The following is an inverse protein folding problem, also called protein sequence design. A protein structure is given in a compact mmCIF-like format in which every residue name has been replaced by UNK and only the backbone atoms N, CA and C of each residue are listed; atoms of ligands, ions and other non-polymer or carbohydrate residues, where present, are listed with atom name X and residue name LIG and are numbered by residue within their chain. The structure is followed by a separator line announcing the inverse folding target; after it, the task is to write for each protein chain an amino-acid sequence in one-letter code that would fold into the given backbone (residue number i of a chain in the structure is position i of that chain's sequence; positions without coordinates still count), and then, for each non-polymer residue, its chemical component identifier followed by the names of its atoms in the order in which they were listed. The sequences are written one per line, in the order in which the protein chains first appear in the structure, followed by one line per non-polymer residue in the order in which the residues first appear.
data_IF_054439150676
#
_entry.id   IF_054439150676
#
_cell.length_a   1.000
_cell.length_b   1.000
_cell.length_c   1.000
_cell.angle_alpha   90.00
_cell.angle_beta   90.00
_cell.angle_gamma   90.00
#
_symmetry.space_group_name_H-M   'P 1'
#
loop_
_entity.id
_entity.type
_entity.pdbx_description
1 polymer ?
#
# COMPACT_ATOMS: atom_id res chain seq x y z
N UNK A 1 40.03 -69.76 15.31
CA UNK A 1 39.17 -67.99 15.03
C UNK A 1 37.44 -68.03 14.54
N UNK A 2 36.73 -67.72 15.30
CA UNK A 2 35.30 -67.58 14.69
C UNK A 2 34.78 -66.32 13.97
N UNK A 3 34.44 -66.61 13.01
CA UNK A 3 33.95 -65.57 12.02
C UNK A 3 32.86 -64.65 12.74
N UNK A 4 32.39 -63.75 13.03
CA UNK A 4 31.48 -63.38 13.42
C UNK A 4 30.86 -62.48 11.74
N UNK A 5 29.66 -63.01 11.71
CA UNK A 5 28.93 -62.71 10.18
C UNK A 5 27.98 -61.27 10.95
N UNK A 6 28.29 -60.17 10.33
CA UNK A 6 27.40 -59.11 10.42
C UNK A 6 26.46 -58.85 9.59
N UNK A 7 25.37 -59.24 9.80
CA UNK A 7 24.14 -58.53 9.16
C UNK A 7 23.23 -57.40 9.08
N UNK A 8 23.23 -56.51 8.30
CA UNK A 8 22.71 -55.69 8.16
C UNK A 8 21.10 -55.22 8.97
N UNK A 9 21.11 -54.40 9.80
CA UNK A 9 19.49 -54.49 10.67
C UNK A 9 19.56 -55.25 11.50
N UNK A 10 20.30 -55.92 12.23
CA UNK A 10 20.23 -56.28 13.63
C UNK A 10 21.23 -55.90 14.72
N UNK A 11 20.50 -55.72 16.10
CA UNK A 11 21.53 -55.11 17.24
C UNK A 11 20.83 -56.14 18.01
N UNK A 12 21.24 -56.40 19.45
CA UNK A 12 21.34 -57.31 20.67
C UNK A 12 20.05 -57.55 21.22
N UNK A 13 19.40 -56.39 21.08
CA UNK A 13 17.78 -56.03 21.15
C UNK A 13 16.71 -56.07 19.77
N UNK A 14 17.14 -56.67 18.59
CA UNK A 14 16.57 -56.63 17.82
C UNK A 14 16.17 -56.04 16.81
N UNK A 15 15.48 -56.24 15.43
CA UNK A 15 15.65 -55.58 13.96
C UNK A 15 15.25 -54.28 14.60
N UNK A 16 15.42 -53.23 13.91
CA UNK A 16 15.34 -51.77 13.71
C UNK A 16 14.31 -52.00 13.00
N UNK A 17 13.04 -52.39 13.22
CA UNK A 17 11.95 -52.42 12.25
C UNK A 17 11.49 -50.74 11.51
N UNK A 18 10.79 -50.83 10.40
CA UNK A 18 10.86 -49.94 9.51
C UNK A 18 9.61 -48.57 9.88
N UNK A 19 9.91 -48.32 11.48
CA UNK A 19 9.09 -47.17 11.66
C UNK A 19 9.30 -46.11 10.91
N UNK A 20 10.55 -45.73 10.95
CA UNK A 20 10.65 -44.30 9.92
C UNK A 20 10.03 -44.37 8.50
N UNK A 21 10.64 -45.27 8.16
CA UNK A 21 9.58 -45.44 6.50
C UNK A 21 8.74 -45.37 6.58
N UNK A 22 7.67 -46.13 7.66
CA UNK A 22 6.22 -45.87 8.02
C UNK A 22 5.86 -44.43 8.19
N UNK A 23 6.77 -44.15 8.86
CA UNK A 23 6.03 -42.76 9.36
C UNK A 23 6.57 -41.70 8.17
N UNK A 24 7.55 -41.59 7.15
CA UNK A 24 7.39 -41.12 6.58
C UNK A 24 6.59 -41.11 5.24
N UNK A 25 5.98 -42.87 5.09
CA UNK A 25 4.94 -43.26 4.11
C UNK A 25 3.56 -41.75 4.73
N UNK A 26 3.01 -42.63 5.95
CA UNK A 26 2.61 -41.65 6.71
C UNK A 26 1.97 -40.18 6.08
N UNK A 27 3.70 -39.86 6.33
CA UNK A 27 3.84 -38.05 6.29
C UNK A 27 3.06 -37.67 4.86
N UNK A 28 3.98 -38.33 3.84
CA UNK A 28 3.78 -38.71 2.28
C UNK A 28 2.17 -38.62 1.70
N UNK A 29 1.42 -39.76 2.77
CA UNK A 29 0.09 -39.85 2.42
C UNK A 29 -0.59 -38.74 2.79
N UNK A 30 -0.72 -38.21 4.11
CA UNK A 30 -1.11 -37.22 4.28
C UNK A 30 -1.05 -35.71 3.83
N UNK A 31 -0.10 -35.73 3.30
CA UNK A 31 0.73 -34.42 2.33
C UNK A 31 0.37 -34.82 0.82
N UNK A 32 0.07 -35.58 0.32
CA UNK A 32 -0.20 -36.36 -0.94
C UNK A 32 -1.78 -36.61 -1.09
N UNK A 33 -2.78 -36.11 -0.37
CA UNK A 33 -3.71 -37.33 -0.28
C UNK A 33 -4.29 -36.84 -1.32
N UNK A 34 -4.40 -37.48 -2.81
CA UNK A 34 -4.85 -37.98 -4.17
C UNK A 34 -6.20 -38.81 -3.84
N UNK A 35 -7.29 -38.30 -4.51
CA UNK A 35 -8.68 -39.07 -4.63
C UNK A 35 -9.06 -39.15 -5.79
N UNK A 36 -9.39 -39.69 -6.31
CA UNK A 36 -10.76 -39.69 -7.90
C UNK A 36 -11.81 -39.12 -7.70
N UNK A 37 -12.23 -37.91 -8.18
CA UNK A 37 -13.61 -37.55 -7.25
C UNK A 37 -14.65 -36.81 -8.37
N UNK A 38 -15.74 -37.87 -8.82
CA UNK A 38 -16.81 -37.27 -9.42
C UNK A 38 -17.32 -35.82 -10.10
N UNK A 39 -17.01 -35.52 -11.14
CA UNK A 39 -17.15 -34.37 -12.05
C UNK A 39 -18.76 -33.57 -10.69
N UNK A 40 -19.79 -34.31 -10.67
CA UNK A 40 -20.55 -33.61 -9.90
C UNK A 40 -20.76 -33.21 -8.23
N UNK A 41 -19.87 -34.35 -7.85
CA UNK A 41 -19.14 -33.47 -6.33
C UNK A 41 -18.69 -32.43 -6.35
N UNK A 42 -17.94 -31.82 -7.10
CA UNK A 42 -16.87 -30.89 -7.28
C UNK A 42 -17.53 -29.53 -7.70
N UNK A 43 -17.44 -28.14 -7.07
CA UNK A 43 -18.28 -27.14 -6.93
C UNK A 43 -17.23 -25.95 -7.66
N UNK A 44 -17.19 -25.54 -8.56
CA UNK A 44 -16.75 -24.27 -8.64
C UNK A 44 -16.31 -23.06 -7.18
N UNK A 45 -15.14 -22.41 -7.25
CA UNK A 45 -15.42 -21.58 -5.93
C UNK A 45 -15.62 -20.07 -6.41
N UNK A 46 -16.41 -19.46 -5.75
CA UNK A 46 -17.19 -18.18 -6.39
C UNK A 46 -16.18 -17.11 -6.19
N UNK A 47 -15.27 -17.19 -5.27
CA UNK A 47 -13.85 -16.33 -4.86
C UNK A 47 -12.59 -16.26 -5.73
N UNK A 48 -13.05 -17.04 -7.50
CA UNK A 48 -12.16 -16.88 -8.24
C UNK A 48 -12.65 -16.55 -9.16
N UNK A 49 -14.05 -15.02 -9.25
CA UNK A 49 -14.26 -14.65 -10.69
C UNK A 49 -13.42 -13.64 -11.26
N UNK A 50 -12.23 -12.86 -10.46
CA UNK A 50 -11.61 -11.92 -10.93
C UNK A 50 -10.36 -12.69 -12.10
N UNK A 51 -10.88 -14.06 -12.35
CA UNK A 51 -9.50 -15.15 -12.88
C UNK A 51 -10.23 -14.98 -14.35
N UNK A 52 -9.96 -14.45 -15.22
CA UNK A 52 -10.42 -14.92 -16.78
C UNK A 52 -10.31 -16.28 -16.67
N UNK A 53 -11.38 -16.93 -17.77
CA UNK A 53 -11.39 -18.17 -18.21
C UNK A 53 -11.37 -18.12 -19.74
N UNK A 54 -10.59 -17.73 -20.12
CA UNK A 54 -10.08 -17.81 -21.71
C UNK A 54 -9.50 -19.28 -21.97
N UNK A 55 -9.59 -19.64 -23.32
CA UNK A 55 -9.24 -20.69 -24.30
C UNK A 55 -9.46 -21.94 -23.20
N UNK A 56 -10.75 -22.28 -22.75
CA UNK A 56 -11.38 -23.59 -22.13
C UNK A 56 -11.26 -24.78 -23.23
N UNK A 57 -11.71 -23.96 -24.30
CA UNK A 57 -12.61 -25.03 -25.83
C UNK A 57 -10.67 -25.86 -26.23
N UNK A 58 -9.47 -24.88 -26.24
CA UNK A 58 -8.48 -25.37 -26.49
C UNK A 58 -8.05 -26.39 -25.29
N UNK A 59 -8.40 -26.16 -24.22
CA UNK A 59 -8.10 -26.91 -22.78
C UNK A 59 -8.61 -28.04 -22.93
N UNK A 60 -9.43 -28.07 -23.42
CA UNK A 60 -10.60 -29.35 -23.58
C UNK A 60 -10.03 -30.12 -24.66
N UNK A 61 -9.93 -29.66 -26.27
CA UNK A 61 -9.34 -30.68 -26.46
C UNK A 61 -8.30 -31.02 -26.55
N UNK A 62 -7.08 -30.26 -25.80
CA UNK A 62 -5.79 -30.83 -25.44
C UNK A 62 -5.69 -32.07 -24.16
N UNK A 63 -6.77 -31.92 -23.41
CA UNK A 63 -7.12 -32.88 -22.06
C UNK A 63 -7.66 -34.08 -23.29
N UNK A 64 -8.59 -33.90 -23.89
CA UNK A 64 -9.01 -35.06 -24.51
C UNK A 64 -7.84 -36.03 -25.57
N UNK A 65 -6.73 -35.28 -25.94
CA UNK A 65 -6.07 -35.72 -26.77
C UNK A 65 -4.91 -36.24 -25.91
N UNK A 66 -4.48 -35.74 -25.00
CA UNK A 66 -3.08 -35.44 -24.06
C UNK A 66 -3.34 -35.87 -22.64
N UNK A 67 -4.01 -36.18 -22.08
CA UNK A 67 -5.05 -36.62 -20.91
C UNK A 67 -4.59 -34.91 -19.89
N UNK A 68 -5.27 -34.87 -18.80
CA UNK A 68 -5.22 -34.23 -17.29
C UNK A 68 -3.33 -34.12 -17.06
N UNK A 69 -2.43 -33.46 -17.13
CA UNK A 69 -1.06 -33.33 -16.82
C UNK A 69 -1.03 -32.68 -15.47
N UNK A 70 -1.94 -31.91 -14.94
CA UNK A 70 -1.94 -31.36 -13.68
C UNK A 70 -3.23 -31.44 -13.25
N UNK A 71 -3.18 -32.35 -11.85
CA UNK A 71 -4.42 -32.54 -11.37
C UNK A 71 -4.69 -31.19 -10.42
N UNK A 72 -6.19 -31.08 -10.33
CA UNK A 72 -7.11 -30.61 -9.40
C UNK A 72 -6.45 -30.36 -7.88
N UNK A 73 -7.12 -29.33 -7.31
CA UNK A 73 -6.97 -29.23 -5.83
C UNK A 73 -8.01 -28.68 -5.50
N UNK A 74 -8.66 -29.34 -4.32
CA UNK A 74 -9.83 -29.30 -3.61
C UNK A 74 -10.18 -29.14 -2.06
N UNK A 75 -10.75 -28.58 -2.00
CA UNK A 75 -10.95 -28.89 0.14
C UNK A 75 -12.50 -29.30 -0.03
N UNK A 76 -12.66 -30.30 1.21
CA UNK A 76 -13.98 -31.46 2.04
C UNK A 76 -14.88 -30.50 2.36
N UNK A 77 -15.65 -30.37 1.81
CA UNK A 77 -16.83 -29.13 2.73
C UNK A 77 -17.54 -30.30 3.31
N UNK A 78 -17.59 -30.41 4.64
CA UNK A 78 -18.49 -31.37 5.57
C UNK A 78 -19.91 -31.46 5.63
N UNK A 79 -20.02 -29.74 5.62
CA UNK A 79 -21.93 -29.66 5.80
C UNK A 79 -22.09 -30.21 4.53
N UNK A 80 -22.09 -30.06 3.44
CA UNK A 80 -22.89 -30.18 1.91
C UNK A 80 -22.13 -31.21 1.75
N UNK A 81 -20.78 -32.19 1.80
CA UNK A 81 -20.15 -33.35 1.63
C UNK A 81 -19.68 -33.22 0.15
N UNK A 82 -19.55 -32.22 -0.14
CA UNK A 82 -18.98 -31.96 -2.00
C UNK A 82 -17.43 -31.42 -1.66
N UNK A 83 -16.73 -31.39 -2.58
CA UNK A 83 -15.59 -30.64 -2.69
C UNK A 83 -15.59 -29.76 -3.09
N UNK A 84 -14.92 -28.30 -2.68
CA UNK A 84 -14.85 -26.68 -3.22
C UNK A 84 -13.69 -26.72 -4.05
N UNK A 85 -13.51 -26.00 -5.09
CA UNK A 85 -12.31 -26.00 -5.79
C UNK A 85 -11.19 -24.65 -5.00
N UNK A 86 -10.00 -25.29 -5.37
CA UNK A 86 -8.99 -24.23 -4.83
C UNK A 86 -8.25 -24.08 -6.38
N UNK A 87 -7.77 -25.25 -6.95
CA UNK A 87 -6.98 -25.00 -8.23
C UNK A 87 -7.60 -25.41 -9.06
N UNK A 88 -7.01 -24.95 -10.26
CA UNK A 88 -7.60 -25.79 -11.64
C UNK A 88 -9.09 -25.31 -12.15
N UNK A 89 -9.18 -24.30 -11.60
CA UNK A 89 -10.85 -24.00 -12.20
C UNK A 89 -10.97 -24.27 -13.75
N UNK A 90 -10.30 -23.41 -14.83
CA UNK A 90 -10.53 -23.87 -16.01
C UNK A 90 -10.00 -25.13 -16.58
N UNK A 91 -9.36 -26.11 -15.80
CA UNK A 91 -9.43 -27.20 -16.33
C UNK A 91 -10.53 -28.41 -15.89
N UNK A 92 -11.50 -27.70 -14.73
CA UNK A 92 -12.26 -28.26 -14.35
C UNK A 92 -13.27 -27.82 -15.24
N UNK A 93 -13.49 -26.82 -16.08
CA UNK A 93 -14.41 -26.17 -17.13
C UNK A 93 -14.44 -26.92 -18.03
N UNK A 94 -13.26 -27.04 -18.64
CA UNK A 94 -12.87 -28.03 -19.39
C UNK A 94 -13.54 -29.23 -19.55
N UNK A 95 -12.99 -29.98 -18.16
CA UNK A 95 -14.17 -31.12 -18.01
C UNK A 95 -15.59 -30.89 -17.99
N UNK A 96 -16.14 -30.09 -17.46
CA UNK A 96 -17.10 -30.44 -16.88
C UNK A 96 -18.23 -30.10 -18.43
N UNK A 97 -17.55 -29.21 -19.73
CA UNK A 97 -17.96 -28.58 -20.86
C UNK A 97 -17.69 -30.51 -21.95
N UNK A 98 -17.19 -31.27 -21.36
CA UNK A 98 -17.18 -32.91 -22.10
C UNK A 98 -18.66 -33.15 -22.06
N UNK A 99 -18.65 -34.04 -23.10
CA UNK A 99 -20.09 -34.55 -23.33
C UNK A 99 -19.34 -35.94 -22.16
N UNK A 100 -20.64 -36.92 -21.92
CA UNK A 100 -20.86 -37.75 -20.81
C UNK A 100 -19.44 -39.14 -21.07
N UNK A 101 -20.09 -39.29 -22.80
CA UNK A 101 -18.84 -40.49 -23.51
C UNK A 101 -17.40 -40.26 -23.12
N UNK A 102 -17.05 -39.03 -23.57
CA UNK A 102 -15.89 -38.16 -23.64
C UNK A 102 -14.96 -38.06 -21.87
N UNK A 103 -15.69 -37.65 -21.10
CA UNK A 103 -15.94 -37.70 -19.12
C UNK A 103 -15.39 -38.98 -19.18
N UNK A 104 -16.52 -40.04 -19.05
CA UNK A 104 -16.31 -41.33 -18.72
C UNK A 104 -15.00 -41.81 -19.39
N UNK A 105 -14.95 -41.86 -20.67
CA UNK A 105 -13.65 -42.62 -20.81
C UNK A 105 -12.56 -42.20 -20.39
N UNK A 106 -12.38 -40.62 -20.51
CA UNK A 106 -11.01 -39.94 -20.00
C UNK A 106 -11.24 -40.11 -18.49
N UNK A 107 -11.90 -40.15 -17.30
CA UNK A 107 -11.96 -40.19 -16.13
C UNK A 107 -13.30 -41.17 -15.19
N UNK A 108 -12.84 -42.65 -15.63
CA UNK A 108 -13.96 -43.32 -15.50
C UNK A 108 -14.24 -44.00 -13.93
N UNK A 109 -13.28 -43.52 -13.07
CA UNK A 109 -13.45 -43.68 -11.75
C UNK A 109 -12.97 -41.82 -10.94
N UNK A 110 -13.18 -41.01 -11.99
CA UNK A 110 -13.53 -39.74 -11.34
C UNK A 110 -12.39 -38.95 -11.31
N UNK A 111 -12.13 -37.41 -11.44
CA UNK A 111 -11.17 -36.73 -11.81
C UNK A 111 -10.18 -36.62 -10.53
N UNK A 112 -9.10 -37.10 -11.06
CA UNK A 112 -8.00 -36.85 -9.82
C UNK A 112 -7.60 -35.54 -8.90
N UNK A 113 -7.99 -35.26 -8.25
CA UNK A 113 -7.72 -34.51 -7.22
C UNK A 113 -6.96 -34.14 -6.36
N UNK A 114 -5.93 -33.74 -6.00
CA UNK A 114 -5.28 -33.26 -4.46
C UNK A 114 -6.35 -32.44 -3.50
N UNK A 115 -6.81 -33.81 -2.72
CA UNK A 115 -7.80 -33.07 -1.26
C UNK A 115 -6.75 -32.36 -0.46
N UNK A 116 -6.36 -31.03 -0.28
CA UNK A 116 -5.81 -30.11 0.84
C UNK A 116 -6.26 -30.76 1.85
N UNK A 117 -5.30 -30.45 3.24
CA UNK A 117 -6.02 -30.34 4.21
C UNK A 117 -7.09 -28.95 4.85
N UNK A 118 -7.95 -29.74 5.50
CA UNK A 118 -8.87 -28.25 5.91
C UNK A 118 -8.15 -27.34 6.53
N UNK A 119 -8.06 -26.33 5.82
CA UNK A 119 -7.70 -24.72 6.46
C UNK A 119 -8.35 -24.58 7.86
N UNK A 120 -7.45 -23.90 8.81
CA UNK A 120 -8.19 -23.72 9.69
C UNK A 120 -8.82 -22.41 9.62
N UNK A 121 -9.19 -21.63 8.58
CA UNK A 121 -9.78 -20.82 8.27
C UNK A 121 -10.60 -20.48 6.63
N UNK A 122 -11.31 -19.82 6.89
CA UNK A 122 -11.78 -19.26 5.43
C UNK A 122 -11.08 -18.38 4.86
N UNK A 123 -10.36 -17.38 5.44
CA UNK A 123 -9.05 -16.58 5.25
C UNK A 123 -8.10 -17.88 4.97
N UNK A 124 -8.05 -18.68 4.98
CA UNK A 124 -6.45 -19.54 4.53
C UNK A 124 -6.85 -19.84 3.23
N UNK A 125 -7.79 -20.53 2.96
CA UNK A 125 -8.68 -20.83 1.91
C UNK A 125 -8.61 -19.75 0.42
N UNK A 126 -8.82 -18.48 1.09
CA UNK A 126 -8.60 -17.25 -0.07
C UNK A 126 -7.03 -16.86 -0.19
N UNK A 127 -6.38 -17.22 0.81
CA UNK A 127 -5.37 -17.15 0.52
C UNK A 127 -4.46 -17.89 -0.55
N UNK A 128 -4.61 -19.30 -0.27
CA UNK A 128 -4.34 -20.58 -0.71
C UNK A 128 -4.73 -20.49 -2.26
N UNK A 129 -5.98 -19.82 -2.76
CA UNK A 129 -6.69 -19.62 -3.97
C UNK A 129 -5.67 -18.57 -4.90
N UNK A 130 -5.48 -17.45 -4.10
CA UNK A 130 -4.84 -16.58 -4.82
C UNK A 130 -3.50 -16.69 -4.91
N UNK A 131 -2.80 -17.46 -4.03
CA UNK A 131 -1.05 -17.80 -4.08
C UNK A 131 -1.31 -19.25 -5.67
N UNK A 132 -2.44 -19.90 -5.82
CA UNK A 132 -2.36 -20.72 -6.38
C UNK A 132 -3.04 -20.68 -7.97
N UNK A 133 -3.80 -19.28 -8.44
CA UNK A 133 -3.86 -18.76 -9.29
C UNK A 133 -2.19 -17.78 -10.04
N UNK A 134 -1.46 -16.84 -8.74
CA UNK A 134 -0.54 -16.47 -9.02
C UNK A 134 0.51 -17.54 -10.38
N UNK A 135 0.83 -18.25 -9.55
CA UNK A 135 2.19 -19.35 -9.98
C UNK A 135 1.84 -20.12 -11.31
N UNK A 136 0.95 -20.09 -11.49
CA UNK A 136 0.04 -20.53 -13.06
C UNK A 136 -0.17 -19.58 -14.29
N UNK A 137 0.06 -18.28 -13.62
CA UNK A 137 -0.71 -17.27 -14.57
C UNK A 137 0.16 -16.05 -14.94
N UNK A 138 0.35 -15.74 -16.18
CA UNK A 138 0.86 -14.17 -16.76
C UNK A 138 -0.18 -13.31 -16.11
N UNK A 139 -0.11 -12.91 -14.56
CA UNK A 139 -0.89 -11.99 -14.42
C UNK A 139 -0.88 -10.24 -14.93
N UNK A 140 -1.52 -10.03 -15.32
CA UNK A 140 -1.74 -8.62 -15.74
C UNK A 140 -1.52 -7.37 -14.53
N UNK A 141 -0.95 -6.63 -14.54
CA UNK A 141 -0.60 -5.45 -14.07
C UNK A 141 -1.92 -5.43 -12.99
N UNK A 142 -2.99 -5.27 -13.45
CA UNK A 142 -4.41 -5.02 -12.71
C UNK A 142 -4.50 -5.87 -11.89
N UNK A 143 -4.69 -6.98 -12.54
CA UNK A 143 -4.39 -8.67 -11.16
C UNK A 143 -3.66 -8.43 -10.48
N UNK A 144 -2.34 -8.01 -10.53
CA UNK A 144 -1.40 -8.55 -9.80
C UNK A 144 -1.67 -7.51 -8.41
N UNK A 145 -1.92 -6.12 -8.43
CA UNK A 145 -2.69 -4.80 -7.55
C UNK A 145 -3.67 -5.70 -7.38
N UNK A 146 -4.86 -6.27 -7.86
CA UNK A 146 -6.06 -7.04 -6.62
C UNK A 146 -5.15 -8.01 -6.16
N UNK A 147 -4.54 -8.62 -6.54
CA UNK A 147 -4.01 -9.88 -5.35
C UNK A 147 -3.01 -9.18 -4.54
N UNK A 148 -2.41 -8.14 -4.41
CA UNK A 148 -1.53 -7.56 -3.31
C UNK A 148 -2.86 -6.86 -2.31
N UNK A 149 -3.68 -6.55 -2.88
CA UNK A 149 -5.01 -5.86 -2.21
C UNK A 149 -5.45 -6.95 -1.65
N UNK A 150 -5.85 -7.54 -1.98
CA UNK A 150 -6.92 -8.98 -1.33
C UNK A 150 -5.87 -9.54 -0.34
N UNK A 151 -4.98 -10.11 -0.69
CA UNK A 151 -3.77 -10.65 0.17
C UNK A 151 -3.69 -9.39 1.49
N UNK A 152 -3.63 -8.21 1.22
CA UNK A 152 -3.84 -7.51 2.66
C UNK A 152 -4.75 -7.15 3.70
N UNK A 153 -5.90 -7.18 2.67
CA UNK A 153 -7.39 -7.18 3.68
C UNK A 153 -7.16 -8.53 4.65
N UNK A 154 -6.93 -9.65 3.98
CA UNK A 154 -7.21 -11.12 4.15
C UNK A 154 -5.89 -10.83 5.52
N UNK A 155 -4.76 -10.55 5.59
CA UNK A 155 -3.75 -10.52 6.29
C UNK A 155 -3.82 -9.60 7.07
N UNK A 156 -4.98 -8.55 7.28
CA UNK A 156 -5.25 -7.37 7.98
C UNK A 156 -6.04 -8.08 9.14
N UNK A 157 -6.79 -8.36 8.52
CA UNK A 157 -7.54 -9.37 9.68
C UNK A 157 -6.84 -10.53 10.83
N UNK A 158 -6.15 -10.97 9.75
CA UNK A 158 -5.45 -12.28 10.87
C UNK A 158 -4.59 -11.12 11.64
N UNK A 159 -3.48 -9.97 11.63
CA UNK A 159 -2.89 -9.53 12.33
C UNK A 159 -4.13 -9.02 13.89
N UNK A 160 -4.99 -8.75 13.48
CA UNK A 160 -6.14 -8.41 14.21
C UNK A 160 -6.19 -9.46 15.35
N UNK A 161 -6.29 -10.93 14.93
CA UNK A 161 -6.27 -12.05 15.68
C UNK A 161 -5.19 -12.46 16.51
N UNK A 162 -4.10 -11.41 15.94
CA UNK A 162 -2.38 -11.90 16.68
C UNK A 162 -1.73 -13.13 15.77
N UNK A 163 -1.97 -13.46 14.76
CA UNK A 163 -1.37 -14.62 14.29
C UNK A 163 -0.24 -14.28 13.53
N UNK A 164 -0.12 -12.79 12.63
CA UNK A 164 1.13 -12.41 12.29
C UNK A 164 1.21 -10.86 12.45
N UNK A 165 2.65 -10.72 12.67
CA UNK A 165 2.83 -9.00 12.58
C UNK A 165 3.24 -8.21 11.21
N UNK A 166 3.94 -8.75 10.31
CA UNK A 166 4.76 -8.07 9.08
C UNK A 166 3.56 -8.66 8.14
N UNK A 167 2.04 -7.85 7.75
CA UNK A 167 1.69 -8.09 6.63
C UNK A 167 2.39 -7.87 5.06
N UNK A 168 3.06 -7.31 4.39
CA UNK A 168 4.04 -7.22 3.50
C UNK A 168 5.58 -8.55 3.69
N UNK A 169 5.62 -8.82 4.58
CA UNK A 169 6.45 -9.87 4.45
C UNK A 169 5.54 -11.34 3.68
N UNK A 170 4.42 -11.38 4.91
CA UNK A 170 3.31 -12.67 4.41
C UNK A 170 3.20 -12.43 2.52
N UNK A 171 2.92 -11.27 2.26
CA UNK A 171 2.48 -10.88 0.84
C UNK A 171 3.53 -11.70 -0.28
N UNK A 172 4.73 -10.84 0.69
CA UNK A 172 5.84 -11.64 -0.28
C UNK A 172 6.09 -12.49 -0.49
N UNK A 173 6.12 -13.82 0.56
CA UNK A 173 6.34 -14.73 0.33
C UNK A 173 4.70 -15.53 -0.62
N UNK A 174 3.64 -14.96 -0.18
CA UNK A 174 2.55 -15.46 -0.91
C UNK A 174 2.56 -15.70 -2.59
N UNK A 175 3.05 -14.37 -3.08
CA UNK A 175 3.14 -14.10 -4.00
C UNK A 175 4.52 -14.55 -4.85
N UNK A 176 5.64 -15.09 -3.93
CA UNK A 176 6.98 -15.20 -4.62
C UNK A 176 7.58 -14.06 -5.55
N UNK A 177 7.73 -12.92 -4.55
CA UNK A 177 7.92 -11.47 -4.74
C UNK A 177 8.82 -10.80 -3.36
N UNK A 178 9.93 -9.96 -4.37
CA UNK A 178 10.68 -8.89 -2.72
C UNK A 178 9.55 -8.65 -1.70
N UNK A 179 9.83 -8.23 -0.62
CA UNK A 179 8.58 -7.16 0.01
C UNK A 179 9.20 -5.73 -0.72
N UNK A 180 10.09 -5.39 -0.89
CA UNK A 180 10.31 -4.44 -1.43
C UNK A 180 9.17 -4.15 -2.51
N UNK A 181 8.85 -5.04 -3.27
CA UNK A 181 8.17 -5.34 -4.61
C UNK A 181 6.72 -5.06 -3.68
N UNK A 182 6.34 -6.00 -2.93
CA UNK A 182 4.83 -6.09 -2.08
C UNK A 182 4.71 -4.08 -1.88
N UNK A 183 5.96 -3.57 -1.11
CA UNK A 183 5.72 -2.55 -0.39
C UNK A 183 5.24 -1.80 -1.61
N UNK A 184 5.63 -1.44 -2.29
CA UNK A 184 5.73 -0.84 -3.65
C UNK A 184 4.06 -1.05 -4.44
N UNK A 185 3.38 -2.23 -4.52
CA UNK A 185 2.20 -2.22 -4.86
C UNK A 185 1.27 -2.19 -3.71
N UNK A 186 1.23 -2.13 -2.32
CA UNK A 186 0.64 -1.69 -1.07
C UNK A 186 0.73 -0.20 -1.04
N UNK A 187 1.86 0.81 -1.81
CA UNK A 187 1.79 1.91 -1.74
C UNK A 187 1.06 2.41 -2.76
N UNK A 188 1.33 1.57 -4.36
CA UNK A 188 0.58 2.09 -4.90
C UNK A 188 -1.74 1.80 -5.00
N UNK A 189 -1.40 1.48 -3.65
CA UNK A 189 -3.49 1.73 -3.49
C UNK A 189 -3.78 3.26 -3.34
N UNK A 190 -2.62 4.51 -2.64
CA UNK A 190 -2.82 5.37 -2.32
C UNK A 190 -3.60 6.03 -3.88
N UNK A 191 -2.85 5.73 -4.77
CA UNK A 191 -3.10 6.28 -6.26
C UNK A 191 -4.34 6.58 -6.52
N UNK A 192 -4.70 8.16 -6.91
CA UNK A 192 -6.25 8.67 -7.53
C UNK A 192 -6.28 7.86 -8.66
N UNK A 193 -7.51 7.30 -8.88
CA UNK A 193 -8.27 6.46 -9.79
C UNK A 193 -7.69 6.33 -11.34
N UNK A 194 -6.98 7.95 -11.60
CA UNK A 194 -6.53 7.78 -13.03
C UNK A 194 -5.44 7.61 -13.00
N UNK A 195 -4.42 7.94 -11.62
CA UNK A 195 -2.96 6.88 -11.58
C UNK A 195 -3.10 5.58 -11.61
N UNK A 196 -4.06 4.94 -11.08
CA UNK A 196 -4.29 3.46 -11.05
C UNK A 196 -4.39 2.91 -12.49
N UNK A 197 -4.95 4.02 -13.25
CA UNK A 197 -5.70 2.95 -14.60
C UNK A 197 -4.42 3.45 -15.58
N UNK A 198 -3.64 4.43 -15.62
CA UNK A 198 -2.49 4.66 -16.22
C UNK A 198 -1.24 3.26 -15.90
N UNK A 199 -1.05 3.46 -14.49
CA UNK A 199 -0.26 2.03 -14.04
C UNK A 199 -1.30 0.61 -14.22
N UNK A 200 -2.11 0.11 -14.95
CA UNK A 200 -2.63 -0.78 -14.98
C UNK A 200 -2.80 -1.32 -16.51
N UNK A 201 -2.55 0.18 -17.40
CA UNK A 201 -2.69 0.61 -18.85
C UNK A 201 -1.01 0.59 -19.06
N UNK A 202 -0.07 0.70 -18.68
CA UNK A 202 1.43 0.74 -18.48
C UNK A 202 1.82 2.05 -19.11
N UNK A 203 1.16 3.15 -18.91
CA UNK A 203 1.45 4.60 -18.77
C UNK A 203 2.25 5.14 -17.61
N UNK A 204 2.56 4.52 -16.75
CA UNK A 204 3.12 4.73 -15.31
C UNK A 204 4.02 3.27 -14.90
N UNK A 205 5.38 3.34 -14.73
CA UNK A 205 5.73 2.25 -14.24
C UNK A 205 5.61 1.77 -12.69
N UNK A 206 5.86 0.84 -12.49
CA UNK A 206 5.39 0.66 -10.28
C UNK A 206 6.69 1.33 -9.42
N UNK A 207 7.54 1.76 -9.75
CA UNK A 207 8.35 3.03 -9.47
C UNK A 207 7.71 4.37 -9.20
N UNK A 208 7.07 4.88 -10.40
CA UNK A 208 6.90 6.27 -10.09
C UNK A 208 5.53 5.83 -9.21
N UNK A 209 4.50 4.81 -9.71
CA UNK A 209 3.73 4.46 -8.32
C UNK A 209 3.90 4.46 -7.15
N UNK A 210 4.99 4.12 -7.06
CA UNK A 210 5.39 3.88 -5.49
C UNK A 210 5.78 5.47 -5.29
N UNK A 211 6.41 6.47 -5.85
CA UNK A 211 6.82 7.48 -5.64
C UNK A 211 5.43 8.21 -5.61
N UNK A 212 4.62 8.66 -6.42
CA UNK A 212 3.50 9.35 -6.41
C UNK A 212 2.20 8.80 -5.52
N UNK A 213 2.44 7.52 -5.03
CA UNK A 213 1.33 6.94 -3.85
C UNK A 213 1.93 7.38 -2.59
N UNK A 214 2.78 8.06 -2.36
CA UNK A 214 3.37 8.61 -1.15
C UNK A 214 3.04 10.31 -0.70
N UNK A 215 2.61 11.36 -1.84
CA UNK A 215 2.25 12.57 -1.91
C UNK A 215 0.36 12.28 -1.65
N UNK A 216 0.01 13.78 -1.31
CA UNK A 216 -1.14 13.46 -0.99
C UNK A 216 -1.73 13.96 -2.74
N UNK A 217 -3.55 13.50 -2.59
CA UNK A 217 -4.28 13.39 -3.63
C UNK A 217 -4.12 15.15 -4.47
N UNK A 218 -4.06 15.87 -3.80
CA UNK A 218 -3.43 17.17 -5.15
C UNK A 218 -2.27 16.99 -5.70
N UNK A 219 -1.33 16.65 -4.83
CA UNK A 219 -0.12 16.79 -5.43
C UNK A 219 -0.12 15.59 -6.40
N UNK A 220 -0.84 14.25 -6.17
CA UNK A 220 -0.92 13.03 -7.52
C UNK A 220 -1.83 14.09 -8.50
N UNK A 221 -3.02 14.98 -8.05
CA UNK A 221 -3.55 15.54 -9.44
C UNK A 221 -2.64 16.42 -10.21
N UNK A 222 -1.72 17.06 -9.58
CA UNK A 222 -0.26 18.09 -10.51
C UNK A 222 0.14 17.02 -11.35
N UNK A 223 0.47 16.06 -10.49
CA UNK A 223 1.56 15.02 -11.15
C UNK A 223 0.86 14.47 -13.01
N UNK A 224 -0.61 14.08 -12.38
CA UNK A 224 -1.77 13.34 -13.66
C UNK A 224 -1.83 14.89 -14.37
N UNK A 225 -2.01 15.89 -14.48
CA UNK A 225 -1.90 17.00 -15.19
C UNK A 225 -0.69 17.01 -16.41
N UNK A 226 0.83 17.01 -15.35
CA UNK A 226 1.67 17.02 -15.95
C UNK A 226 1.87 15.80 -17.09
N UNK A 227 1.71 14.54 -16.55
CA UNK A 227 1.35 13.60 -17.63
C UNK A 227 0.75 13.56 -19.01
N UNK A 228 -0.99 13.98 -18.75
CA UNK A 228 -2.22 14.45 -19.77
C UNK A 228 -0.88 15.69 -20.51
N UNK A 229 -0.59 16.55 -20.40
CA UNK A 229 0.05 17.65 -20.96
C UNK A 229 1.51 17.31 -21.59
N UNK A 230 2.63 16.50 -20.62
CA UNK A 230 3.86 16.56 -21.41
C UNK A 230 3.90 14.68 -21.95
N UNK A 231 3.39 14.13 -21.56
CA UNK A 231 3.47 12.49 -21.74
C UNK A 231 4.18 11.84 -20.24
N UNK A 232 4.77 12.72 -19.90
CA UNK A 232 5.78 12.37 -18.64
C UNK A 232 5.85 13.10 -17.74
N UNK A 233 6.61 12.85 -16.79
CA UNK A 233 7.00 13.44 -15.68
C UNK A 233 8.25 13.33 -15.47
N UNK A 234 9.13 14.64 -15.56
CA UNK A 234 10.58 14.41 -14.88
C UNK A 234 11.26 14.66 -13.82
N UNK A 235 12.10 14.15 -12.97
CA UNK A 235 12.67 13.62 -11.96
C UNK A 235 12.79 15.37 -11.15
N UNK A 236 13.13 16.54 -11.58
CA UNK A 236 13.15 17.55 -10.95
C UNK A 236 11.54 18.44 -10.99
N UNK A 237 10.58 18.31 -12.03
CA UNK A 237 8.82 18.24 -12.10
C UNK A 237 8.14 17.45 -10.88
N UNK A 238 8.50 16.52 -10.15
CA UNK A 238 8.23 15.58 -9.44
C UNK A 238 8.64 16.01 -7.99
N UNK A 239 10.21 16.33 -7.67
CA UNK A 239 10.88 17.20 -6.72
C UNK A 239 9.94 18.52 -6.40
N UNK A 240 9.79 19.13 -7.31
CA UNK A 240 9.03 20.44 -6.91
C UNK A 240 7.92 20.02 -6.60
N UNK A 241 7.09 19.21 -6.94
CA UNK A 241 5.53 19.52 -6.40
C UNK A 241 5.56 18.33 -5.47
N UNK A 242 6.59 17.32 -5.48
CA UNK A 242 6.45 16.66 -3.61
C UNK A 242 7.14 17.93 -2.38
N UNK A 243 8.00 18.40 -2.84
CA UNK A 243 8.35 19.79 -1.42
C UNK A 243 6.99 20.91 -1.61
N UNK A 244 6.32 21.13 -2.19
CA UNK A 244 4.62 21.65 -2.55
C UNK A 244 3.92 21.24 -1.36
N UNK A 245 4.06 19.93 -1.66
CA UNK A 245 2.93 19.09 -1.24
C UNK A 245 3.53 18.80 0.44
N UNK A 246 4.83 19.07 0.58
CA UNK A 246 5.52 18.80 2.30
C UNK A 246 5.23 20.12 2.37
N UNK A 247 5.36 21.34 2.11
CA UNK A 247 5.21 22.53 2.44
C UNK A 247 3.80 22.88 3.35
N UNK A 248 2.83 22.13 2.11
CA UNK A 248 1.97 22.61 2.43
C UNK A 248 1.16 21.66 3.90
N UNK A 249 1.36 20.78 4.01
CA UNK A 249 1.41 19.36 4.96
C UNK A 249 1.64 19.89 6.41
N UNK A 250 3.38 21.21 6.18
CA UNK A 250 3.53 21.12 7.38
C UNK A 250 3.05 22.19 7.58
N UNK A 251 2.49 23.48 6.68
CA UNK A 251 1.52 24.70 7.44
C UNK A 251 0.50 24.13 8.00
N UNK A 252 -0.68 23.31 7.30
CA UNK A 252 -0.95 22.62 7.82
C UNK A 252 -1.39 22.09 9.35
N UNK A 253 -0.39 21.09 9.48
CA UNK A 253 0.08 20.58 10.75
C UNK A 253 0.27 22.09 11.51
N UNK A 254 1.17 22.75 11.64
CA UNK A 254 1.50 23.91 12.67
C UNK A 254 0.07 25.00 12.65
N UNK A 255 -0.79 25.22 12.05
CA UNK A 255 -2.12 25.29 11.88
C UNK A 255 -3.31 24.88 12.74
N UNK A 256 -2.98 23.30 12.19
CA UNK A 256 -3.74 22.68 13.59
C UNK A 256 -3.31 22.88 14.79
N UNK A 257 -2.47 22.70 15.21
CA UNK A 257 -1.58 23.11 16.09
C UNK A 257 -1.54 24.17 17.10
N UNK A 258 -2.01 25.40 16.23
CA UNK A 258 -2.42 26.45 16.82
C UNK A 258 -3.72 26.39 17.20
N UNK A 259 -4.71 26.18 16.39
CA UNK A 259 -5.92 25.83 16.96
C UNK A 259 -6.24 24.93 17.96
N UNK A 260 -5.21 23.58 18.05
CA UNK A 260 -5.25 23.12 19.34
C UNK A 260 -5.07 23.77 20.67
N UNK A 261 -4.20 24.55 20.59
CA UNK A 261 -3.39 25.35 21.52
C UNK A 261 -4.63 26.44 21.83
N UNK A 262 -4.64 27.31 21.00
CA UNK A 262 -5.98 28.71 21.25
C UNK A 262 -7.37 27.47 21.97
N UNK A 263 -8.29 26.51 21.79
CA UNK A 263 -8.84 25.87 22.17
C UNK A 263 -8.67 25.48 23.34
N UNK A 264 -7.32 24.97 24.01
CA UNK A 264 -7.11 24.80 25.54
C UNK A 264 -6.93 25.59 26.30
N UNK A 265 -6.13 26.98 25.42
CA UNK A 265 -6.93 28.08 26.61
C UNK A 265 -7.96 28.37 26.93
N UNK A 266 -8.83 28.43 25.73
CA UNK A 266 -10.17 29.14 25.94
C UNK A 266 -10.98 27.90 26.92
N UNK A 267 -10.61 26.63 26.37
CA UNK A 267 -11.00 25.85 28.25
C UNK A 267 -10.51 25.79 29.23
N UNK A 268 -9.46 25.97 29.82
CA UNK A 268 -8.74 26.50 30.90
C UNK A 268 -9.31 27.92 31.06
N UNK A 269 -9.69 28.81 30.32
CA UNK A 269 -10.04 30.30 30.99
C UNK A 269 -11.66 30.10 31.33
N UNK A 270 -12.23 29.33 30.71
CA UNK A 270 -14.01 28.57 30.76
C UNK A 270 -14.02 28.32 32.04
N UNK A 271 -12.93 26.86 32.53
CA UNK A 271 -12.75 26.49 33.89
C UNK A 271 -12.50 27.78 34.79
N UNK A 272 -11.35 28.59 34.72
CA UNK A 272 -11.69 29.51 35.77
C UNK A 272 -12.47 30.63 36.25
N UNK A 273 -13.39 30.80 35.07
CA UNK A 273 -14.82 31.20 34.99
C UNK A 273 -15.58 30.81 35.94
N UNK A 274 -15.99 29.02 35.79
CA UNK A 274 -16.75 28.55 36.72
C UNK A 274 -16.48 28.26 37.44
N UNK A 275 -15.27 28.44 37.92
CA UNK A 275 -14.47 28.72 39.82
C UNK A 275 -14.84 29.91 40.35
N UNK A 276 -15.01 31.00 39.12
CA UNK A 276 -14.79 32.43 40.02
C UNK A 276 -16.68 32.25 40.71
N UNK A 277 -17.12 31.54 39.64
CA UNK A 277 -18.65 31.99 39.55
C UNK A 277 -19.13 31.27 40.52
N UNK A 278 -18.68 29.99 41.04
CA UNK A 278 -19.05 29.39 42.06
C UNK A 278 -18.96 29.96 43.62
N UNK A 279 -17.74 30.20 43.33
CA UNK A 279 -16.78 31.25 44.42
C UNK A 279 -17.84 32.61 44.86
N UNK A 280 -18.52 33.26 43.04
CA UNK A 280 -19.58 34.23 43.90
C UNK A 280 -20.86 33.77 44.65
N UNK A 281 -21.37 32.47 44.00
CA UNK A 281 -22.09 32.11 44.99
C UNK A 281 -22.35 31.60 46.57
N UNK A 282 -20.87 31.07 46.35
CA UNK A 282 -20.95 30.46 47.55
C UNK A 282 -20.92 32.31 48.23
N UNK A 283 -20.16 32.95 48.34
CA UNK A 283 -19.75 34.68 49.37
C UNK A 283 -22.18 35.04 49.37
N UNK A 284 -22.47 34.51 48.30
CA UNK A 284 -24.15 34.99 48.86
C UNK A 284 -24.88 34.50 49.31
N UNK A 285 -24.69 33.32 48.96
CA UNK A 285 -25.70 32.06 49.88
C UNK A 285 -25.26 31.94 51.34
N UNK A 286 -24.02 32.15 51.80
CA UNK A 286 -23.98 31.16 52.94
C UNK A 286 -23.50 32.57 54.05
N UNK A 287 -24.25 32.89 55.18
CA UNK A 287 -24.07 33.87 56.18
C UNK A 287 -23.00 33.61 56.73
N UNK A 288 -21.57 34.78 56.73
CA UNK A 288 -20.44 34.17 57.32
C UNK A 288 -20.62 34.93 58.73
N UNK A 289 -20.00 33.70 59.66
CA UNK A 289 -19.90 34.52 61.12
C UNK A 289 -18.97 35.16 61.49
N UNK A 290 -17.71 34.82 60.75
CA UNK A 290 -16.61 35.64 61.13
C UNK A 290 -15.98 36.84 59.89
N UNK A 291 -16.52 37.15 59.27
CA UNK A 291 -15.83 38.14 58.56
C UNK A 291 -16.81 39.32 58.64
N UNK A 292 -16.45 40.90 58.85
CA UNK A 292 -16.69 42.07 59.42
C UNK A 292 -18.01 42.14 57.81
N UNK A 293 -18.75 43.31 57.95
CA UNK A 293 -19.85 43.38 56.26
C UNK A 293 -18.27 44.45 55.40
N UNK A 294 -17.71 45.04 55.90
CA UNK A 294 -17.00 45.83 55.08
C UNK A 294 -16.21 44.44 54.63
N UNK A 295 -15.30 43.88 55.03
CA UNK A 295 -14.37 42.86 54.17
C UNK A 295 -15.17 41.40 53.35
N UNK A 296 -16.22 40.97 53.84
CA UNK A 296 -17.30 40.61 52.39
C UNK A 296 -17.43 41.65 51.07
N UNK A 297 -17.63 42.90 51.43
CA UNK A 297 -18.26 43.66 50.37
C UNK A 297 -16.71 43.86 49.47
N UNK A 298 -15.63 44.37 49.82
CA UNK A 298 -14.08 44.41 49.57
C UNK A 298 -13.74 42.87 48.30
N UNK A 299 -13.95 41.15 49.24
CA UNK A 299 -13.41 40.77 48.28
C UNK A 299 -14.49 40.23 47.57
N UNK A 300 -16.00 40.58 47.48
CA UNK A 300 -17.10 40.34 46.00
C UNK A 300 -16.65 41.65 44.99
N UNK A 301 -16.50 42.65 45.72
CA UNK A 301 -15.49 43.87 44.60
C UNK A 301 -14.61 43.32 43.97
N UNK A 302 -13.88 42.57 44.49
CA UNK A 302 -12.07 41.88 43.80
C UNK A 302 -12.80 40.80 42.67
N UNK A 303 -13.55 39.77 43.33
CA UNK A 303 -13.68 38.79 42.62
C UNK A 303 -14.92 39.19 41.40
N UNK A 304 -15.31 40.03 41.03
CA UNK A 304 -16.23 40.32 40.37
C UNK A 304 -15.23 41.34 39.19
N UNK A 305 -14.50 41.55 39.54
CA UNK A 305 -13.51 42.26 38.45
C UNK A 305 -12.58 41.27 38.27
N UNK A 306 -12.30 40.45 38.87
CA UNK A 306 -11.31 39.35 38.65
C UNK A 306 -12.50 38.70 37.26
N UNK A 307 -13.11 38.36 37.65
CA UNK A 307 -14.25 37.62 36.50
C UNK A 307 -14.33 38.27 35.22
N UNK A 308 -15.15 39.90 35.31
CA UNK A 308 -15.11 40.27 34.71
C UNK A 308 -13.78 40.62 33.44
N UNK A 309 -12.60 40.35 34.11
CA UNK A 309 -11.42 40.71 33.37
C UNK A 309 -11.01 39.31 32.64
N UNK A 310 -11.38 38.14 33.13
CA UNK A 310 -11.78 36.78 32.97
C UNK A 310 -12.73 36.95 31.44
N UNK A 311 -13.73 36.86 31.47
CA UNK A 311 -14.66 37.02 30.68
C UNK A 311 -14.75 37.86 29.43
N UNK A 312 -13.77 39.16 29.34
CA UNK A 312 -13.33 40.11 28.57
C UNK A 312 -11.99 39.28 27.87
N UNK A 313 -10.80 38.67 28.62
CA UNK A 313 -10.25 37.86 28.19
C UNK A 313 -10.64 36.89 26.60
N UNK A 314 -11.68 35.65 27.24
CA UNK A 314 -12.31 34.93 27.04
C UNK A 314 -13.15 35.24 25.60
N UNK A 315 -13.93 36.32 25.76
CA UNK A 315 -14.36 36.87 24.16
C UNK A 315 -13.49 37.10 23.27
N UNK A 316 -12.41 37.61 24.19
CA UNK A 316 -11.11 37.81 23.38
C UNK A 316 -10.38 36.56 22.62
N UNK A 317 -10.56 35.69 22.97
CA UNK A 317 -9.91 34.05 22.59
C UNK A 317 -10.40 33.52 21.65
N UNK A 318 -12.26 33.52 21.66
CA UNK A 318 -12.91 33.22 21.56
C UNK A 318 -13.39 33.49 20.03
N UNK A 319 -13.31 34.81 19.78
CA UNK A 319 -13.07 35.98 18.48
C UNK A 319 -12.09 35.63 18.20
N UNK A 320 -10.41 35.58 18.38
CA UNK A 320 -9.32 35.24 17.41
C UNK A 320 -9.56 33.39 17.07
N UNK A 321 -9.90 32.91 18.05
CA UNK A 321 -10.43 31.18 17.54
C UNK A 321 -11.21 30.99 16.25
N UNK A 322 -12.40 31.76 16.52
CA UNK A 322 -13.15 31.62 15.23
C UNK A 322 -12.69 32.80 13.62
N UNK A 323 -11.56 33.16 13.98
CA UNK A 323 -10.98 33.91 13.09
C UNK A 323 -9.80 33.61 12.32
N UNK A 324 -9.36 32.47 13.46
CA UNK A 324 -8.38 31.18 12.79
C UNK A 324 -9.39 30.51 11.90
N UNK A 325 -10.24 29.59 12.38
CA UNK A 325 -11.41 28.77 11.69
C UNK A 325 -11.55 28.77 10.27
N UNK A 326 -11.92 30.48 10.42
CA UNK A 326 -12.33 31.12 9.46
C UNK A 326 -11.48 31.03 7.78
N UNK A 327 -10.14 31.73 8.65
CA UNK A 327 -9.16 31.84 8.32
C UNK A 327 -8.38 30.21 7.51
N UNK A 328 -8.86 29.50 8.25
CA UNK A 328 -8.45 27.97 7.77
C UNK A 328 -9.41 27.43 6.49
N UNK A 329 -10.89 27.94 6.19
CA UNK A 329 -11.58 27.41 5.70
C UNK A 329 -11.17 28.27 4.51
N UNK A 330 -11.08 29.53 4.86
CA UNK A 330 -10.28 30.16 2.98
C UNK A 330 -9.63 29.99 2.52
N UNK A 331 -7.96 29.26 3.09
CA UNK A 331 -7.08 28.58 3.01
C UNK A 331 -7.11 27.53 2.24
N UNK A 332 -8.15 26.82 2.57
CA UNK A 332 -8.29 25.26 2.16
C UNK A 332 -9.20 25.32 0.91
N UNK A 333 -10.23 26.23 0.55
CA UNK A 333 -10.59 26.92 -0.80
C UNK A 333 -9.99 27.35 -1.47
N UNK A 334 -9.19 28.00 -1.31
CA UNK A 334 -8.18 28.76 -2.39
C UNK A 334 -6.94 28.03 -2.88
N UNK A 335 -6.36 27.44 -1.70
CA UNK A 335 -4.95 26.29 -1.90
C UNK A 335 -5.35 24.79 -2.92
N UNK A 336 -6.71 25.04 -3.33
CA UNK A 336 -7.47 23.47 -4.32
C UNK A 336 -6.13 22.97 -4.87
N UNK A 337 -5.09 23.73 -5.90
CA UNK A 337 -4.63 23.05 -6.78
C UNK A 337 -3.28 23.84 -7.28
N UNK A 338 -2.25 23.14 -7.46
CA UNK A 338 -1.38 24.06 -8.03
C UNK A 338 -2.10 24.30 -9.50
N UNK A 339 -1.88 25.68 -9.20
CA UNK A 339 -2.51 26.28 -10.85
C UNK A 339 -1.33 25.80 -12.20
N UNK A 340 -2.21 25.98 -13.07
CA UNK A 340 -1.74 25.49 -14.60
C UNK A 340 -0.53 26.38 -14.81
N UNK A 341 -0.45 27.76 -14.57
CA UNK A 341 0.72 28.42 -14.76
C UNK A 341 1.50 27.85 -13.99
N UNK A 342 1.40 27.86 -12.76
CA UNK A 342 2.54 27.48 -11.59
C UNK A 342 3.02 26.14 -12.47
N UNK A 343 2.40 25.02 -12.97
CA UNK A 343 2.81 24.19 -13.07
C UNK A 343 3.99 23.93 -14.53
N UNK A 344 3.10 24.71 -15.08
CA UNK A 344 4.33 25.48 -16.81
C UNK A 344 5.51 25.93 -16.32
N UNK A 345 5.55 26.81 -15.06
CA UNK A 345 6.71 27.45 -14.41
C UNK A 345 7.60 26.36 -13.79
N UNK A 346 7.27 25.72 -12.71
CA UNK A 346 7.94 24.70 -12.51
C UNK A 346 8.35 23.58 -13.58
N UNK A 347 7.58 23.05 -14.63
CA UNK A 347 7.68 22.34 -15.94
C UNK A 347 9.17 23.40 -16.67
N UNK A 348 9.22 24.40 -16.72
CA UNK A 348 10.55 25.37 -17.51
C UNK A 348 11.61 25.53 -16.62
N UNK A 349 11.25 25.86 -15.63
CA UNK A 349 12.61 25.43 -14.30
C UNK A 349 13.07 24.02 -14.52
N UNK A 350 12.55 23.07 -14.28
CA UNK A 350 13.19 21.53 -14.39
C UNK A 350 13.81 21.17 -15.77
N UNK A 351 12.88 21.81 -16.93
CA UNK A 351 14.10 21.93 -17.87
C UNK A 351 15.26 22.56 -17.84
N UNK A 352 15.25 23.82 -17.17
CA UNK A 352 16.74 24.99 -17.37
C UNK A 352 17.30 23.98 -16.61
N UNK A 353 17.45 23.44 -15.60
CA UNK A 353 18.24 22.75 -14.40
C UNK A 353 18.63 21.47 -15.58
N UNK A 354 17.89 20.95 -16.15
CA UNK A 354 18.13 19.65 -16.82
C UNK A 354 19.30 20.27 -17.84
N UNK A 355 19.14 21.12 -18.48
CA UNK A 355 19.87 21.69 -19.30
C UNK A 355 21.03 22.00 -18.72
N UNK A 356 21.13 22.81 -17.22
CA UNK A 356 22.71 23.26 -16.89
C UNK A 356 23.12 21.96 -16.45
N UNK A 357 22.86 20.72 -15.45
CA UNK A 357 23.09 19.63 -15.04
C UNK A 357 23.84 19.06 -16.45
N UNK A 358 23.56 18.71 -17.55
CA UNK A 358 24.38 18.72 -19.05
C UNK A 358 25.30 19.34 -19.28
N UNK A 359 25.43 20.66 -19.08
CA UNK A 359 26.22 21.22 -19.07
C UNK A 359 27.85 21.24 -18.39
N UNK A 360 27.24 21.20 -16.97
CA UNK A 360 28.43 20.65 -15.88
C UNK A 360 28.62 19.40 -16.34
N UNK A 361 28.10 18.39 -16.47
CA UNK A 361 28.54 17.00 -16.64
C UNK A 361 29.72 16.99 -18.04
N UNK A 362 28.71 17.79 -19.50
CA UNK A 362 29.68 17.92 -20.37
C UNK A 362 31.13 18.90 -19.63
N UNK A 363 31.00 19.72 -18.98
CA UNK A 363 32.10 20.22 -18.49
C UNK A 363 33.36 19.32 -18.11
N UNK A 364 33.00 19.01 -17.24
CA UNK A 364 33.62 17.82 -16.66
C UNK A 364 34.36 16.88 -17.77
N UNK A 365 33.76 16.21 -18.35
CA UNK A 365 34.22 15.85 -19.71
C UNK A 365 35.57 16.60 -20.36
N UNK A 366 35.00 17.87 -20.55
CA UNK A 366 36.01 18.87 -21.43
C UNK A 366 37.13 19.10 -20.61
N UNK A 367 37.08 19.51 -19.10
CA UNK A 367 37.85 19.57 -18.32
C UNK A 367 39.47 18.47 -18.03
N UNK A 368 38.41 17.27 -18.53
CA UNK A 368 39.11 15.85 -18.41
C UNK A 368 40.21 15.68 -19.61
N UNK A 369 39.41 16.32 -20.51
CA UNK A 369 40.52 16.45 -21.90
C UNK A 369 41.41 17.44 -22.16
N UNK A 370 41.65 17.87 -21.21
CA UNK A 370 42.49 19.91 -21.73
C UNK A 370 43.63 19.28 -22.52
N UNK A 371 44.56 18.40 -22.62
CA UNK A 371 45.55 18.30 -23.15
C UNK A 371 45.28 18.08 -24.75
N UNK A 372 44.26 17.51 -25.39
CA UNK A 372 43.96 16.82 -26.39
C UNK A 372 43.51 18.35 -26.84
N UNK A 373 42.30 18.90 -26.33
CA UNK A 373 41.83 20.39 -26.78
C UNK A 373 42.96 21.02 -27.50
N UNK A 374 43.66 21.21 -26.16
CA UNK A 374 44.93 22.13 -26.39
C UNK A 374 45.53 22.23 -27.66
N UNK A 375 46.18 20.62 -27.96
CA UNK A 375 46.80 20.54 -29.05
C UNK A 375 45.71 20.05 -30.40
N UNK A 376 44.78 19.87 -30.30
CA UNK A 376 43.67 20.27 -31.87
C UNK A 376 43.10 21.75 -31.40
N UNK A 377 43.71 22.14 -33.00
CA UNK A 377 42.96 24.50 -32.94
C UNK A 377 41.49 24.16 -33.27
N UNK A 378 41.27 23.13 -33.55
CA UNK A 378 39.49 23.38 -34.39
C UNK A 378 38.73 23.01 -32.97
N UNK A 379 39.09 22.69 -31.81
CA UNK A 379 38.33 21.88 -30.34
C UNK A 379 38.76 23.14 -29.82
N UNK A 380 40.04 23.74 -30.14
CA UNK A 380 40.27 25.01 -29.04
C UNK A 380 39.26 25.63 -29.73
N UNK A 381 38.76 26.29 -30.49
CA UNK A 381 38.14 27.19 -31.42
C UNK A 381 36.73 27.35 -31.32
N UNK A 382 36.07 25.93 -31.23
CA UNK A 382 34.63 25.62 -30.37
C UNK A 382 34.68 26.10 -28.95
N UNK A 383 35.74 26.07 -28.50
CA UNK A 383 35.28 26.09 -26.83
C UNK A 383 35.77 27.74 -26.42
N UNK A 384 36.89 28.18 -27.33
CA UNK A 384 36.52 29.82 -27.24
C UNK A 384 34.98 30.14 -28.02
N UNK A 385 34.34 29.89 -28.72
CA UNK A 385 33.28 30.32 -29.53
C UNK A 385 32.18 29.74 -28.07
N UNK A 386 32.05 29.24 -27.20
CA UNK A 386 31.05 28.80 -26.63
C UNK A 386 31.28 29.62 -25.04
N UNK A 387 32.39 30.07 -24.67
CA UNK A 387 32.85 30.79 -23.49
C UNK A 387 32.05 31.99 -24.10
N UNK A 388 31.97 32.41 -25.20
CA UNK A 388 31.53 33.63 -26.08
C UNK A 388 30.39 33.43 -25.59
N UNK A 389 29.62 32.65 -26.24
CA UNK A 389 28.48 32.24 -26.55
C UNK A 389 27.62 32.48 -24.55
N UNK A 390 28.67 31.75 -23.80
CA UNK A 390 27.86 31.69 -22.26
C UNK A 390 28.29 33.30 -21.81
N UNK A 391 29.23 34.13 -22.19
CA UNK A 391 29.77 35.46 -21.77
C UNK A 391 28.41 36.04 -22.24
N UNK A 392 27.68 36.00 -23.61
CA UNK A 392 26.71 36.84 -23.84
C UNK A 392 25.59 36.65 -23.61
N UNK A 393 25.41 35.13 -23.44
CA UNK A 393 24.23 35.01 -22.09
C UNK A 393 23.86 35.87 -21.05
N UNK A 394 25.03 35.33 -20.33
CA UNK A 394 25.07 35.89 -19.01
C UNK A 394 24.86 37.61 -19.12
N UNK A 395 25.32 38.57 -19.91
CA UNK A 395 24.95 39.93 -19.89
C UNK A 395 24.12 40.10 -20.25
N UNK A 396 22.81 39.10 -20.57
CA UNK A 396 21.32 39.30 -21.15
C UNK A 396 20.04 38.55 -19.91
N UNK A 397 21.12 38.09 -18.85
CA UNK A 397 19.82 37.97 -17.87
C UNK A 397 20.18 39.30 -16.61
#
# INVERSE_FOLDING_TARGET
MAKKSFSAGTTKSGNLGNAGEKMKDLQARTQYNFKFIPKEQIKANPKNEMYTQDGIEALKESILVNGLRHNLSVLFDVDTNTYRLVSGERRFNAISSMTDKEYNNLFPAGIPCKVEKQTTSELDEEIMLISANHDVREASMEVKRWEVSRLKELYEAKKLKGEISNINAEIAKQLNISERQARKYTTAEKLIPELSELLNSNGIDLNQADKFGKLDEEAQMSILNLIKNNGKVENEEYKSIKKLSEEKEAEAKEYQEKLKQASKELEEKNEKLTLLENKLNEINSVPQPTKSKEDLEDELKYIIKAKDKAEKERARLETNLEKLKQAQKEKEQRNTAISDSELKRISSIAKTEQALNLLENNFDILKNNKTVIKNDADLRLRIELLKSRMDDLLNNL
#
